data_IF_793337992394
#
_entry.id   IF_793337992394
#
_cell.length_a   1.000
_cell.length_b   1.000
_cell.length_c   1.000
_cell.angle_alpha   90.00
_cell.angle_beta   90.00
_cell.angle_gamma   90.00
#
_symmetry.space_group_name_H-M   'P 1'
#
loop_
_entity.id
_entity.type
_entity.pdbx_description
1 polymer ?
#
# COMPACT_ATOMS: atom_id res chain seq x y z
N UNK A 1 19.49 -8.41 63.02
CA UNK A 1 18.71 -8.31 62.13
C UNK A 1 18.65 -9.30 60.83
N UNK A 2 18.23 -10.31 60.65
CA UNK A 2 18.20 -11.33 59.88
C UNK A 2 17.44 -10.84 58.44
N UNK A 3 18.73 -10.30 57.41
CA UNK A 3 17.58 -10.45 56.16
C UNK A 3 17.24 -11.49 55.29
N UNK A 4 15.45 -11.89 55.09
CA UNK A 4 15.46 -12.59 54.23
C UNK A 4 15.71 -12.70 52.56
N UNK A 5 16.23 -14.38 52.20
CA UNK A 5 16.17 -13.96 50.83
C UNK A 5 14.70 -14.16 49.76
N UNK A 6 14.21 -13.22 49.20
CA UNK A 6 13.18 -13.40 48.15
C UNK A 6 13.15 -14.58 47.59
N UNK A 7 12.09 -15.41 47.41
CA UNK A 7 12.30 -16.84 46.18
C UNK A 7 11.71 -16.43 45.18
N UNK A 8 12.69 -16.08 44.07
CA UNK A 8 12.17 -15.78 42.47
C UNK A 8 11.43 -17.32 42.59
N UNK A 9 10.33 -17.78 41.73
CA UNK A 9 10.07 -18.78 41.45
C UNK A 9 10.44 -19.08 39.78
N UNK A 10 11.34 -19.80 39.39
CA UNK A 10 11.71 -20.08 37.67
C UNK A 10 10.54 -20.96 37.34
N UNK A 11 10.24 -20.48 36.34
CA UNK A 11 9.13 -22.34 35.52
C UNK A 11 9.63 -22.93 34.17
N UNK A 12 10.17 -23.74 34.36
CA UNK A 12 10.99 -24.44 33.40
C UNK A 12 10.38 -25.11 32.69
N UNK A 13 9.59 -25.00 31.79
CA UNK A 13 8.56 -25.99 30.75
C UNK A 13 10.16 -27.28 29.95
N UNK A 14 9.46 -28.21 30.36
CA UNK A 14 9.80 -29.33 30.12
C UNK A 14 8.42 -29.82 29.26
N UNK A 15 9.18 -29.79 27.54
CA UNK A 15 8.35 -30.35 26.44
C UNK A 15 8.60 -32.13 26.82
N UNK A 16 8.30 -33.19 27.29
CA UNK A 16 8.71 -34.39 27.02
C UNK A 16 7.59 -35.00 25.95
N UNK A 17 7.91 -34.96 24.66
CA UNK A 17 7.63 -35.83 23.80
C UNK A 17 7.93 -37.39 24.62
N UNK A 18 6.70 -37.85 24.97
CA UNK A 18 6.54 -39.27 25.57
C UNK A 18 5.93 -39.96 24.15
N UNK A 19 6.45 -40.54 23.61
CA UNK A 19 6.36 -41.32 22.30
C UNK A 19 6.27 -43.03 22.93
N UNK A 20 4.92 -43.81 23.44
CA UNK A 20 4.80 -45.17 23.53
C UNK A 20 4.04 -46.04 22.38
N UNK A 21 4.91 -47.05 22.42
CA UNK A 21 4.51 -47.86 21.49
C UNK A 21 5.26 -48.48 19.98
N UNK A 22 6.25 -48.77 20.48
CA UNK A 22 6.59 -50.06 19.58
C UNK A 22 7.17 -51.30 20.13
N UNK A 23 6.86 -52.01 20.66
CA UNK A 23 7.47 -53.55 20.64
C UNK A 23 6.75 -54.84 20.18
N UNK A 24 7.31 -54.84 18.89
CA UNK A 24 7.02 -55.75 18.25
C UNK A 24 8.55 -56.79 18.19
N UNK A 25 8.49 -57.82 19.16
CA UNK A 25 9.39 -58.60 18.90
C UNK A 25 10.03 -59.53 17.37
N UNK A 26 11.01 -59.32 17.16
CA UNK A 26 11.94 -60.67 16.37
C UNK A 26 13.44 -60.16 16.52
N UNK A 27 13.70 -61.31 17.18
CA UNK A 27 15.16 -62.26 16.92
C UNK A 27 16.06 -61.36 15.68
N UNK A 28 17.15 -60.80 16.11
CA UNK A 28 18.41 -60.96 15.26
C UNK A 28 18.82 -62.15 15.13
N UNK A 29 19.17 -62.53 13.93
CA UNK A 29 20.43 -63.70 14.00
C UNK A 29 21.56 -63.33 12.78
N UNK A 30 22.37 -62.50 13.59
CA UNK A 30 23.75 -62.32 12.80
C UNK A 30 23.77 -60.67 12.00
N UNK A 31 23.90 -59.88 12.62
CA UNK A 31 24.51 -58.58 12.24
C UNK A 31 24.80 -57.55 13.67
N UNK A 32 26.11 -57.27 13.98
CA UNK A 32 26.34 -56.19 15.01
C UNK A 32 26.20 -55.30 14.18
N UNK A 33 24.97 -53.95 14.39
CA UNK A 33 24.95 -52.96 13.86
C UNK A 33 24.90 -52.30 15.31
N UNK A 34 26.32 -51.28 14.93
CA UNK A 34 26.60 -50.42 15.94
C UNK A 34 25.59 -49.37 16.28
N UNK A 35 24.74 -49.59 16.83
CA UNK A 35 23.51 -48.53 17.53
C UNK A 35 24.66 -46.92 17.93
N UNK A 36 24.69 -45.61 17.21
CA UNK A 36 25.47 -44.51 18.25
C UNK A 36 24.08 -43.94 18.31
N UNK A 37 24.22 -43.25 20.01
CA UNK A 37 22.58 -42.84 20.15
C UNK A 37 23.16 -41.81 19.40
N UNK A 38 22.37 -40.95 18.84
CA UNK A 38 22.22 -39.34 18.22
C UNK A 38 22.06 -39.01 19.53
N UNK A 39 22.79 -38.21 20.38
CA UNK A 39 22.65 -37.56 21.16
C UNK A 39 22.24 -36.28 20.92
N UNK A 40 20.95 -35.92 20.88
CA UNK A 40 20.31 -34.37 20.03
C UNK A 40 20.60 -33.55 21.29
N UNK A 41 21.76 -32.65 21.47
CA UNK A 41 22.12 -31.43 22.51
C UNK A 41 20.81 -30.51 22.38
N UNK A 42 20.20 -30.92 23.33
CA UNK A 42 19.04 -29.58 23.97
C UNK A 42 19.66 -28.32 23.86
N UNK A 43 20.26 -27.68 23.06
CA UNK A 43 20.47 -26.28 23.07
C UNK A 43 19.57 -25.26 24.09
N UNK A 44 19.92 -25.57 25.21
CA UNK A 44 18.88 -24.14 26.09
C UNK A 44 19.91 -22.71 26.10
N UNK A 45 18.91 -22.17 25.10
CA UNK A 45 19.26 -20.53 24.83
C UNK A 45 19.48 -19.92 26.09
N UNK A 46 20.20 -19.39 26.66
CA UNK A 46 19.91 -18.24 27.70
C UNK A 46 19.04 -16.61 26.86
N UNK A 47 17.80 -17.02 27.06
CA UNK A 47 17.27 -15.59 26.50
C UNK A 47 17.56 -14.53 27.04
N UNK A 48 18.03 -14.51 28.21
CA UNK A 48 18.13 -13.34 29.08
C UNK A 48 19.61 -12.45 28.75
N UNK A 49 19.96 -12.88 27.90
CA UNK A 49 21.22 -11.45 27.37
C UNK A 49 20.34 -11.57 25.66
N UNK A 50 19.63 -11.29 24.97
CA UNK A 50 18.39 -11.53 23.79
C UNK A 50 18.26 -10.13 23.10
N UNK A 51 17.73 -9.67 22.74
CA UNK A 51 17.15 -8.45 22.35
C UNK A 51 16.02 -9.10 21.87
N UNK A 52 14.87 -8.40 22.22
CA UNK A 52 13.22 -8.90 22.96
C UNK A 52 12.80 -7.84 22.01
N UNK A 53 11.89 -8.40 20.87
CA UNK A 53 10.84 -7.28 20.33
C UNK A 53 9.24 -8.17 21.15
N UNK A 54 8.55 -6.69 21.33
CA UNK A 54 6.94 -7.50 22.07
C UNK A 54 6.43 -6.57 21.00
N UNK A 55 4.90 -7.18 20.51
CA UNK A 55 4.12 -6.34 19.87
C UNK A 55 2.87 -6.28 20.66
N UNK A 56 3.02 -5.71 21.45
CA UNK A 56 1.68 -4.99 22.42
C UNK A 56 0.49 -4.69 21.90
N UNK A 57 -1.07 -4.98 22.25
CA UNK A 57 -2.50 -4.75 21.56
C UNK A 57 -3.54 -4.75 22.80
N UNK A 58 -4.17 -3.89 23.02
CA UNK A 58 -5.13 -3.67 23.63
C UNK A 58 -6.30 -3.91 23.47
N UNK A 59 -6.60 -5.10 22.63
CA UNK A 59 -7.62 -5.54 22.48
C UNK A 59 -8.27 -6.85 23.67
N UNK A 60 -7.13 -7.96 23.86
CA UNK A 60 -7.43 -9.14 24.42
C UNK A 60 -6.64 -9.66 25.25
N UNK A 61 -6.72 -10.57 25.85
CA UNK A 61 -6.10 -11.08 26.99
C UNK A 61 -5.34 -12.85 26.29
N UNK A 62 -4.32 -13.15 27.41
CA UNK A 62 -4.12 -14.90 26.71
C UNK A 62 -4.85 -15.60 27.20
N UNK A 63 -5.48 -15.51 27.72
CA UNK A 63 -6.70 -16.10 28.23
C UNK A 63 -8.26 -16.33 27.68
N UNK A 64 -8.34 -14.90 26.66
CA UNK A 64 -9.27 -14.65 26.04
C UNK A 64 -9.45 -14.52 24.36
N UNK A 65 -8.04 -14.94 23.94
CA UNK A 65 -7.77 -14.59 22.21
C UNK A 65 -8.57 -15.70 21.68
N UNK A 66 -9.00 -15.80 20.61
CA UNK A 66 -9.28 -16.73 19.66
C UNK A 66 -7.64 -17.16 19.19
N UNK A 67 -7.76 -18.73 18.98
CA UNK A 67 -6.59 -19.42 18.68
C UNK A 67 -5.93 -18.91 16.85
N UNK A 68 -7.56 -19.11 15.97
CA UNK A 68 -6.84 -18.36 14.96
C UNK A 68 -6.71 -16.80 14.79
N UNK A 69 -7.04 -15.82 15.91
CA UNK A 69 -6.75 -14.73 15.82
C UNK A 69 -4.98 -14.39 15.93
N UNK A 70 -5.03 -15.12 17.16
CA UNK A 70 -3.49 -15.39 17.87
C UNK A 70 -2.56 -15.61 16.50
N UNK A 71 -2.69 -16.82 15.77
CA UNK A 71 -2.18 -17.01 14.57
C UNK A 71 -1.89 -16.15 13.54
N UNK A 72 -2.87 -15.27 13.40
CA UNK A 72 -2.93 -13.82 12.33
C UNK A 72 -1.73 -12.94 12.51
N UNK A 73 -2.60 -12.92 14.09
CA UNK A 73 -1.39 -11.86 14.55
C UNK A 73 0.32 -12.35 14.56
N UNK A 74 0.94 -13.18 14.98
CA UNK A 74 2.16 -14.41 14.81
C UNK A 74 2.68 -14.18 13.93
N UNK A 75 1.31 -14.42 12.78
CA UNK A 75 2.17 -14.54 11.38
C UNK A 75 2.50 -13.20 10.90
N UNK A 76 1.62 -12.12 10.75
CA UNK A 76 2.02 -10.29 10.13
C UNK A 76 3.47 -10.39 11.74
N UNK A 77 3.03 -10.57 12.13
CA UNK A 77 4.34 -10.11 13.20
C UNK A 77 5.59 -10.81 13.07
N UNK A 78 5.98 -11.92 12.68
CA UNK A 78 6.80 -12.40 12.01
C UNK A 78 7.26 -12.07 10.35
N UNK A 79 6.49 -11.57 9.70
CA UNK A 79 6.65 -10.68 8.92
C UNK A 79 7.25 -9.22 8.62
N UNK A 80 6.86 -8.60 9.52
CA UNK A 80 6.84 -7.56 9.93
C UNK A 80 8.62 -7.58 10.23
N UNK A 81 8.99 -8.40 11.02
CA UNK A 81 10.32 -8.31 12.04
C UNK A 81 11.14 -9.02 10.76
N UNK A 82 11.23 -9.71 9.96
CA UNK A 82 11.59 -10.36 8.50
C UNK A 82 12.56 -11.49 9.42
N UNK A 83 13.34 -12.40 8.57
CA UNK A 83 14.69 -12.98 9.09
C UNK A 83 13.69 -14.53 9.82
N UNK A 84 12.53 -14.86 9.09
CA UNK A 84 12.19 -16.30 9.92
C UNK A 84 13.07 -17.22 10.53
N UNK A 85 13.89 -17.36 9.85
CA UNK A 85 15.71 -18.26 10.68
C UNK A 85 15.79 -18.10 12.16
N UNK A 86 15.70 -16.87 12.07
CA UNK A 86 16.80 -16.59 13.68
C UNK A 86 15.88 -16.04 13.96
N UNK A 87 14.09 -15.34 14.25
CA UNK A 87 13.46 -15.01 14.89
C UNK A 87 12.74 -16.01 15.35
N UNK A 88 12.78 -15.72 17.08
CA UNK A 88 11.87 -17.24 17.63
C UNK A 88 10.93 -16.29 18.43
N UNK A 89 9.61 -17.23 18.50
CA UNK A 89 8.52 -16.96 19.41
C UNK A 89 9.11 -17.73 21.02
N UNK A 90 8.91 -16.36 21.98
CA UNK A 90 9.13 -16.71 23.14
C UNK A 90 8.17 -17.10 24.23
N UNK A 91 7.33 -15.92 24.34
CA UNK A 91 5.98 -15.99 24.94
C UNK A 91 4.65 -15.15 24.88
N UNK A 92 3.59 -14.91 25.83
CA UNK A 92 2.92 -14.06 25.66
C UNK A 92 2.86 -13.57 27.04
N UNK A 93 3.14 -12.30 27.05
CA UNK A 93 2.61 -12.18 28.75
C UNK A 93 1.42 -11.28 29.06
N UNK A 94 1.19 -10.71 29.99
CA UNK A 94 -0.16 -10.45 30.82
C UNK A 94 -0.55 -9.02 31.18
N UNK A 95 -1.53 -8.33 30.64
CA UNK A 95 -1.44 -7.20 30.77
C UNK A 95 -2.32 -6.78 29.04
N UNK A 96 -2.49 -7.41 28.32
CA UNK A 96 -3.12 -7.38 26.95
C UNK A 96 -2.14 -8.86 26.43
N UNK A 97 -2.73 -8.77 24.92
CA UNK A 97 -1.95 -9.53 23.91
C UNK A 97 -0.60 -9.00 24.26
N UNK A 98 0.60 -9.16 24.36
CA UNK A 98 2.16 -8.81 24.37
C UNK A 98 2.76 -10.27 24.06
N UNK A 99 2.94 -10.23 22.60
CA UNK A 99 3.91 -11.35 21.81
C UNK A 99 5.07 -11.11 21.74
N UNK A 100 5.76 -11.66 22.42
CA UNK A 100 7.04 -11.65 22.46
C UNK A 100 8.18 -12.33 21.93
N UNK A 101 9.02 -11.83 20.71
CA UNK A 101 9.81 -12.66 20.03
C UNK A 101 11.43 -12.42 20.33
N UNK A 102 12.45 -13.14 20.28
CA UNK A 102 13.62 -12.90 20.57
C UNK A 102 14.07 -13.31 19.24
N UNK A 103 15.26 -12.42 19.32
CA UNK A 103 16.26 -12.40 17.94
C UNK A 103 17.81 -12.86 18.11
N UNK A 104 18.23 -13.78 17.36
CA UNK A 104 19.46 -14.02 17.51
C UNK A 104 20.31 -12.70 17.06
N UNK A 105 21.88 -12.78 17.96
CA UNK A 105 22.52 -11.61 17.76
C UNK A 105 23.02 -11.55 16.06
N UNK A 106 22.89 -12.63 15.44
CA UNK A 106 23.57 -12.04 13.88
C UNK A 106 22.73 -11.52 13.23
N UNK A 107 21.36 -11.20 13.99
CA UNK A 107 20.16 -11.08 12.71
C UNK A 107 19.82 -9.76 13.16
N UNK A 108 20.34 -9.07 14.59
CA UNK A 108 20.21 -8.02 15.45
C UNK A 108 19.71 -6.81 14.66
N UNK A 109 21.36 -6.94 14.06
CA UNK A 109 21.23 -5.27 13.63
C UNK A 109 20.34 -4.99 12.16
N UNK A 110 20.04 -6.39 11.61
CA UNK A 110 19.30 -6.14 10.39
C UNK A 110 17.79 -6.24 10.94
N UNK A 111 17.31 -6.87 11.78
CA UNK A 111 15.88 -6.81 12.33
C UNK A 111 15.87 -5.07 13.05
N UNK A 112 16.26 -4.18 13.69
CA UNK A 112 16.59 -3.49 14.17
C UNK A 112 16.33 -2.09 13.00
N UNK A 113 17.25 -2.08 11.67
CA UNK A 113 17.53 -1.60 10.70
C UNK A 113 16.25 -1.24 9.73
N UNK A 114 15.40 -2.72 9.63
CA UNK A 114 14.02 -2.83 9.24
C UNK A 114 13.04 -2.20 9.94
N UNK A 115 13.09 -2.79 11.57
CA UNK A 115 12.17 -2.34 12.08
C UNK A 115 12.00 -0.31 11.90
N UNK A 116 13.20 0.12 12.09
CA UNK A 116 13.57 1.39 12.02
C UNK A 116 13.03 2.18 10.39
N UNK A 117 13.27 1.07 9.22
CA UNK A 117 13.06 1.50 7.92
C UNK A 117 11.35 1.85 7.71
N UNK A 118 10.65 0.74 8.31
CA UNK A 118 9.06 0.57 8.41
C UNK A 118 8.92 1.44 8.97
N UNK A 119 9.10 1.99 10.51
CA UNK A 119 8.20 3.01 11.55
C UNK A 119 8.95 4.36 10.16
N UNK A 120 9.95 4.23 9.42
CA UNK A 120 10.07 5.71 8.87
C UNK A 120 9.18 5.99 7.17
N UNK A 121 8.51 4.52 7.13
CA UNK A 121 7.77 4.43 5.56
C UNK A 121 8.69 3.87 4.69
N UNK A 122 10.09 3.29 4.63
CA UNK A 122 10.97 3.54 3.61
C UNK A 122 11.48 2.16 3.60
N UNK A 123 10.96 0.84 4.36
CA UNK A 123 11.49 -0.67 4.34
C UNK A 123 10.82 -1.26 2.61
N UNK A 124 11.49 -2.43 2.68
CA UNK A 124 11.02 -3.28 1.77
C UNK A 124 9.22 -3.72 2.13
N UNK A 125 8.48 -3.51 0.56
CA UNK A 125 7.33 -4.02 0.30
C UNK A 125 6.84 -4.77 1.69
N UNK A 126 7.80 -5.97 1.61
CA UNK A 126 6.66 -6.97 2.15
C UNK A 126 6.57 -6.50 3.90
N UNK A 127 7.60 -6.13 4.41
CA UNK A 127 7.48 -4.89 5.63
C UNK A 127 6.31 -4.12 5.85
N UNK A 128 6.28 -2.94 4.65
CA UNK A 128 5.08 -2.10 5.05
C UNK A 128 3.60 -2.84 4.47
N UNK A 129 3.46 -4.05 4.21
CA UNK A 129 2.23 -4.63 4.03
C UNK A 129 2.43 -5.38 5.04
N UNK A 130 3.36 -6.24 5.91
CA UNK A 130 2.84 -6.38 7.06
C UNK A 130 2.17 -5.55 8.23
N UNK A 131 3.01 -4.34 8.16
CA UNK A 131 2.53 -2.91 8.95
C UNK A 131 1.25 -2.86 8.90
N UNK A 132 0.80 -2.93 7.37
CA UNK A 132 -0.62 -2.59 6.89
C UNK A 132 -1.54 -3.60 7.50
N UNK A 133 -1.30 -5.30 7.46
CA UNK A 133 -1.58 -6.11 7.42
C UNK A 133 -1.59 -6.19 9.37
N UNK A 134 -1.05 -5.44 10.19
CA UNK A 134 -1.28 -5.85 11.53
C UNK A 134 -2.29 -4.74 11.86
N UNK A 135 -2.54 -3.22 11.13
CA UNK A 135 -3.08 -2.34 11.42
C UNK A 135 -4.40 -2.91 11.12
N UNK A 136 -4.29 -3.43 10.04
CA UNK A 136 -5.87 -3.81 9.62
C UNK A 136 -6.73 -4.80 10.70
N UNK A 137 -5.70 -6.25 10.65
CA UNK A 137 -6.14 -6.70 12.16
C UNK A 137 -6.95 -5.83 13.39
N UNK A 138 -6.13 -5.44 13.76
CA UNK A 138 -6.08 -4.27 14.79
C UNK A 138 -7.71 -3.26 14.87
N UNK A 139 -8.03 -3.03 13.57
CA UNK A 139 -8.84 -2.34 13.40
C UNK A 139 -10.53 -3.24 13.49
N UNK A 140 -9.76 -4.01 12.94
CA UNK A 140 -11.25 -5.41 13.03
C UNK A 140 -11.47 -5.70 14.25
N UNK A 141 -10.43 -5.68 15.10
CA UNK A 141 -10.35 -6.09 16.35
C UNK A 141 -10.94 -5.28 17.39
N UNK A 142 -11.08 -3.56 16.91
CA UNK A 142 -11.19 -2.11 17.56
C UNK A 142 -10.32 -1.94 18.36
N UNK A 143 -8.61 -2.08 18.01
CA UNK A 143 -7.76 -1.77 19.12
C UNK A 143 -6.49 -0.76 18.66
N UNK A 144 -5.75 -0.66 19.14
CA UNK A 144 -4.19 -0.13 18.89
C UNK A 144 -3.39 -0.92 18.83
N UNK A 145 -2.08 -0.51 19.20
CA UNK A 145 -0.97 -1.65 19.18
C UNK A 145 0.42 -0.98 19.15
N UNK A 146 1.60 -1.48 20.01
CA UNK A 146 2.92 -1.11 19.61
C UNK A 146 4.11 -2.07 19.87
N UNK A 147 4.82 -1.87 18.73
CA UNK A 147 5.75 -2.71 18.80
C UNK A 147 6.68 -1.90 19.96
N UNK A 148 7.56 -2.54 21.09
CA UNK A 148 8.36 -2.29 21.57
C UNK A 148 9.42 -3.11 21.63
N UNK A 149 11.20 -2.79 21.59
CA UNK A 149 12.46 -2.92 21.62
C UNK A 149 12.62 -3.03 23.02
N UNK A 150 13.30 -4.20 23.71
CA UNK A 150 13.32 -4.76 24.73
C UNK A 150 15.11 -5.02 24.64
N UNK A 151 15.91 -3.95 24.66
CA UNK A 151 17.45 -4.48 23.70
C UNK A 151 18.49 -5.30 25.21
N UNK A 152 18.95 -6.23 25.20
CA UNK A 152 20.07 -7.04 26.21
C UNK A 152 20.52 -6.03 27.09
N UNK A 153 20.24 -5.20 27.79
CA UNK A 153 20.49 -4.78 29.36
C UNK A 153 20.42 -2.88 28.85
N UNK A 154 19.25 -2.70 28.23
CA UNK A 154 18.86 -1.19 27.76
C UNK A 154 17.24 -1.14 28.17
N UNK A 155 16.73 0.32 27.89
CA UNK A 155 15.82 0.65 28.16
C UNK A 155 14.47 0.22 26.93
N UNK A 156 13.35 -0.43 27.48
CA UNK A 156 12.23 -0.88 26.18
C UNK A 156 11.70 0.33 26.13
N UNK A 157 11.50 0.80 24.62
CA UNK A 157 11.31 1.64 23.94
C UNK A 157 10.61 1.31 22.71
N UNK A 158 9.18 1.80 22.72
CA UNK A 158 7.91 2.12 21.85
C UNK A 158 9.37 2.27 20.39
N UNK A 159 8.76 1.48 19.20
CA UNK A 159 10.08 1.43 18.01
C UNK A 159 8.70 1.62 16.82
N UNK A 160 7.49 0.81 17.15
CA UNK A 160 6.40 1.41 16.31
C UNK A 160 4.82 1.49 16.65
N UNK A 161 4.51 2.49 16.56
CA UNK A 161 3.14 2.61 16.83
C UNK A 161 2.27 1.80 15.61
N UNK A 162 0.95 1.68 16.43
CA UNK A 162 -0.12 1.10 15.06
C UNK A 162 -1.12 1.34 15.28
N UNK A 163 -1.54 2.69 14.73
CA UNK A 163 -2.78 3.25 15.01
C UNK A 163 -4.22 2.72 14.98
N UNK A 164 -4.50 1.32 14.18
CA UNK A 164 -5.12 0.64 14.60
C UNK A 164 -6.83 1.32 13.90
N UNK A 165 -7.18 1.15 15.28
CA UNK A 165 -8.83 1.85 15.03
C UNK A 165 -8.71 3.68 15.00
N UNK A 166 -7.41 4.04 15.77
CA UNK A 166 -7.21 5.16 15.13
C UNK A 166 -6.36 5.64 13.54
N UNK A 167 -6.41 4.41 13.18
CA UNK A 167 -5.93 4.85 11.53
C UNK A 167 -6.89 5.46 11.03
N UNK A 168 -6.37 7.08 10.56
CA UNK A 168 -6.83 8.31 9.80
C UNK A 168 -6.69 7.03 8.30
N UNK A 169 -7.71 7.28 7.65
CA UNK A 169 -7.98 6.66 5.79
C UNK A 169 -7.80 7.86 5.65
N UNK A 170 -6.54 7.34 4.52
CA UNK A 170 -6.75 9.12 3.49
C UNK A 170 -7.76 9.60 2.88
N UNK A 171 -8.02 10.62 2.97
CA UNK A 171 -9.05 11.31 2.54
C UNK A 171 -9.68 10.84 0.58
N UNK A 172 -10.31 9.78 0.84
CA UNK A 172 -10.62 9.87 -0.62
C UNK A 172 -11.68 10.82 -1.35
N UNK A 173 -11.21 11.54 -2.18
CA UNK A 173 -11.78 12.25 -2.66
C UNK A 173 -12.69 11.87 -3.43
N UNK A 174 -14.37 12.07 -3.64
CA UNK A 174 -15.50 11.51 -3.62
C UNK A 174 -15.33 11.86 -5.33
N UNK A 175 -15.42 10.60 -6.17
CA UNK A 175 -15.27 11.36 -7.60
C UNK A 175 -16.49 12.08 -8.21
N UNK A 176 -16.06 13.31 -8.51
CA UNK A 176 -16.45 14.72 -8.88
C UNK A 176 -16.97 14.46 -10.37
N UNK A 177 -18.10 15.03 -10.79
CA UNK A 177 -18.21 15.45 -12.58
C UNK A 177 -17.82 16.72 -12.62
N UNK A 178 -17.05 17.20 -13.79
CA UNK A 178 -16.46 18.47 -14.00
C UNK A 178 -16.78 18.46 -15.60
N UNK A 179 -17.56 19.53 -16.27
CA UNK A 179 -17.12 19.90 -17.74
C UNK A 179 -15.58 19.85 -17.98
N UNK A 180 -15.73 18.99 -18.95
CA UNK A 180 -14.30 18.54 -19.91
C UNK A 180 -14.22 18.43 -21.27
N UNK A 181 -13.39 19.10 -22.33
CA UNK A 181 -13.40 18.61 -23.57
C UNK A 181 -11.78 17.72 -23.75
N UNK A 182 -12.28 16.51 -24.99
CA UNK A 182 -11.04 16.15 -25.89
C UNK A 182 -11.04 15.99 -26.44
N UNK A 183 -9.63 16.62 -26.79
CA UNK A 183 -9.24 16.55 -28.80
C UNK A 183 -8.92 15.10 -29.35
N UNK A 184 -9.49 14.29 -30.05
CA UNK A 184 -8.89 13.41 -31.33
C UNK A 184 -9.61 12.91 -32.17
N UNK A 185 -9.13 12.10 -32.49
CA UNK A 185 -9.58 11.38 -33.90
C UNK A 185 -10.61 10.12 -33.49
N UNK A 186 -11.65 9.84 -34.09
CA UNK A 186 -12.43 8.96 -33.89
C UNK A 186 -12.11 7.26 -34.34
N UNK A 187 -11.50 6.41 -32.99
CA UNK A 187 -11.28 5.56 -33.73
C UNK A 187 -12.16 4.00 -33.55
N UNK A 188 -13.25 4.61 -33.02
CA UNK A 188 -14.22 3.18 -32.91
C UNK A 188 -15.30 4.38 -31.98
N UNK A 189 -16.80 3.66 -32.77
CA UNK A 189 -17.84 3.76 -32.22
C UNK A 189 -18.99 2.66 -32.37
N UNK A 190 -20.08 2.38 -31.29
CA UNK A 190 -20.65 1.31 -31.28
C UNK A 190 -21.42 1.40 -29.84
N UNK A 191 -22.79 0.65 -30.16
CA UNK A 191 -23.62 0.98 -29.54
C UNK A 191 -24.99 0.07 -29.28
N UNK A 192 -25.60 -1.31 -28.32
CA UNK A 192 -26.29 -1.80 -28.75
C UNK A 192 -27.59 -1.08 -28.12
N UNK A 193 -27.51 -0.25 -27.19
CA UNK A 193 -29.03 0.28 -26.44
C UNK A 193 -29.55 1.70 -26.84
N UNK A 194 -29.88 2.79 -26.12
CA UNK A 194 -30.40 4.21 -26.20
C UNK A 194 -28.55 5.11 -26.20
N UNK A 195 -27.63 4.03 -25.36
CA UNK A 195 -26.87 4.79 -25.37
C UNK A 195 -25.12 4.21 -26.23
N UNK A 196 -24.66 5.00 -26.72
CA UNK A 196 -23.40 4.74 -27.99
C UNK A 196 -21.86 4.81 -26.41
N UNK A 197 -21.05 4.00 -27.38
CA UNK A 197 -19.63 4.13 -26.73
C UNK A 197 -18.38 4.54 -27.83
N UNK A 198 -17.91 5.41 -27.86
CA UNK A 198 -16.90 5.70 -28.55
C UNK A 198 -15.55 5.47 -28.02
N UNK A 199 -14.54 5.86 -28.94
CA UNK A 199 -13.01 5.95 -28.86
C UNK A 199 -12.69 6.67 -29.59
N UNK A 200 -12.15 8.05 -29.00
CA UNK A 200 -11.20 8.68 -29.27
C UNK A 200 -9.84 8.03 -28.97
N UNK A 201 -8.75 8.53 -29.53
CA UNK A 201 -7.40 8.66 -29.65
C UNK A 201 -7.02 10.37 -29.74
N UNK A 202 -6.26 10.79 -28.85
CA UNK A 202 -5.70 12.66 -28.44
C UNK A 202 -4.05 11.87 -29.57
N UNK A 203 -3.47 13.06 -30.04
CA UNK A 203 -2.23 13.55 -30.62
C UNK A 203 -1.04 13.09 -29.85
N UNK A 204 -1.27 12.39 -28.52
CA UNK A 204 -0.50 11.84 -27.74
C UNK A 204 -0.50 10.42 -27.99
N UNK A 205 -1.43 10.01 -28.57
CA UNK A 205 -1.89 8.66 -28.76
C UNK A 205 -2.63 7.90 -27.76
N UNK A 206 -3.18 8.51 -26.55
CA UNK A 206 -3.69 8.00 -25.45
C UNK A 206 -5.37 7.55 -26.19
N UNK A 207 -5.84 6.61 -25.74
CA UNK A 207 -7.16 6.47 -26.20
C UNK A 207 -8.24 7.17 -25.09
N UNK A 208 -9.02 8.17 -25.14
CA UNK A 208 -9.94 8.51 -24.36
C UNK A 208 -11.46 7.64 -24.31
N UNK A 209 -12.48 6.86 -24.03
CA UNK A 209 -13.24 5.89 -23.94
C UNK A 209 -14.59 7.12 -23.17
N UNK A 210 -15.49 7.42 -24.16
CA UNK A 210 -16.75 8.56 -24.43
C UNK A 210 -18.03 7.50 -24.43
N UNK A 211 -19.22 8.18 -23.77
CA UNK A 211 -20.14 8.13 -23.89
C UNK A 211 -21.15 8.51 -24.31
N UNK A 212 -21.64 8.55 -25.59
CA UNK A 212 -23.21 9.70 -25.87
C UNK A 212 -24.35 9.19 -26.01
N UNK A 213 -25.16 9.84 -26.51
CA UNK A 213 -26.51 9.02 -26.96
C UNK A 213 -26.54 8.96 -28.22
N UNK A 214 -27.09 7.99 -28.74
CA UNK A 214 -27.43 7.29 -30.08
C UNK A 214 -27.31 8.41 -31.33
N UNK A 215 -28.31 9.45 -31.34
CA UNK A 215 -28.51 10.61 -32.39
C UNK A 215 -27.16 11.18 -32.47
N UNK A 216 -26.15 11.51 -31.36
CA UNK A 216 -25.15 12.22 -31.42
C UNK A 216 -23.86 11.13 -32.08
N UNK A 217 -23.83 9.68 -32.05
CA UNK A 217 -23.32 8.64 -32.11
C UNK A 217 -23.61 8.82 -33.55
N UNK A 218 -24.93 8.99 -34.12
CA UNK A 218 -24.52 9.03 -36.03
C UNK A 218 -24.32 9.67 -36.64
N UNK A 219 -24.74 11.17 -35.93
CA UNK A 219 -23.64 12.03 -36.40
C UNK A 219 -21.87 12.30 -36.70
N UNK A 220 -21.27 11.65 -35.77
CA UNK A 220 -19.76 11.40 -35.59
C UNK A 220 -19.54 10.21 -36.48
N UNK A 221 -20.10 9.28 -36.83
CA UNK A 221 -19.91 7.82 -37.20
C UNK A 221 -19.08 8.18 -38.56
N UNK A 222 -19.32 9.09 -39.53
CA UNK A 222 -19.47 9.58 -40.80
C UNK A 222 -17.18 9.65 -40.67
N UNK A 223 -17.20 10.28 -39.67
CA UNK A 223 -15.80 10.76 -39.10
C UNK A 223 -14.94 9.30 -38.84
N UNK A 224 -15.06 8.07 -38.87
CA UNK A 224 -14.85 7.04 -38.26
C UNK A 224 -13.32 6.87 -39.02
N UNK A 225 -12.08 6.84 -38.71
CA UNK A 225 -10.68 6.02 -39.18
C UNK A 225 -10.07 7.39 -40.08
N UNK A 226 -10.64 8.28 -40.60
CA UNK A 226 -10.70 9.14 -41.85
C UNK A 226 -11.70 10.46 -41.56
N UNK A 227 -11.81 10.94 -40.44
CA UNK A 227 -11.98 12.17 -40.22
C UNK A 227 -11.38 13.00 -40.12
N UNK A 228 -12.35 14.38 -39.28
CA UNK A 228 -11.01 15.58 -38.67
C UNK A 228 -11.18 14.80 -37.38
N UNK A 229 -10.29 15.87 -37.17
CA UNK A 229 -10.32 15.73 -35.58
C UNK A 229 -11.05 16.54 -34.84
N UNK A 230 -11.78 15.74 -33.69
CA UNK A 230 -12.91 16.39 -33.02
C UNK A 230 -12.71 16.53 -31.90
N UNK A 231 -13.37 17.72 -30.98
CA UNK A 231 -13.65 18.11 -29.74
C UNK A 231 -14.49 17.74 -29.14
N UNK A 232 -14.67 16.82 -28.52
CA UNK A 232 -15.96 16.46 -27.28
C UNK A 232 -16.14 17.39 -26.34
N UNK A 233 -17.25 17.63 -26.06
CA UNK A 233 -17.89 18.81 -25.16
C UNK A 233 -18.57 17.56 -24.51
N UNK A 234 -18.25 17.47 -22.98
CA UNK A 234 -19.71 17.26 -22.60
C UNK A 234 -19.02 17.30 -20.45
N UNK A 235 -19.02 16.31 -19.65
CA UNK A 235 -19.26 16.01 -18.57
C UNK A 235 -18.35 14.72 -17.86
N UNK A 236 -17.17 15.35 -17.61
CA UNK A 236 -16.49 14.26 -17.02
C UNK A 236 -16.63 13.50 -15.65
N UNK A 237 -16.51 12.84 -15.14
CA UNK A 237 -15.82 11.89 -14.08
C UNK A 237 -14.76 11.12 -13.65
N UNK A 238 -14.48 12.11 -12.44
CA UNK A 238 -12.91 12.41 -12.17
C UNK A 238 -12.77 11.26 -10.68
N UNK A 239 -11.79 11.12 -10.78
CA UNK A 239 -10.90 10.06 -9.11
C UNK A 239 -9.85 10.47 -9.14
N UNK A 240 -9.67 10.54 -8.17
CA UNK A 240 -8.04 10.92 -7.49
C UNK A 240 -7.45 9.67 -7.00
N UNK A 241 -6.56 9.36 -7.61
CA UNK A 241 -6.17 8.01 -7.19
C UNK A 241 -5.25 8.58 -6.12
N UNK A 242 -4.98 7.40 -5.03
CA UNK A 242 -3.77 7.35 -3.53
C UNK A 242 -2.37 8.09 -4.07
N UNK A 243 -2.38 7.86 -5.36
CA UNK A 243 -0.76 8.19 -5.70
C UNK A 243 -0.58 9.58 -6.51
N UNK A 244 -1.97 10.35 -6.31
CA UNK A 244 -2.36 11.32 -6.91
C UNK A 244 -2.40 11.65 -8.70
N UNK A 245 -3.09 9.97 -8.97
CA UNK A 245 -3.39 10.48 -10.26
C UNK A 245 -4.71 10.52 -10.78
N UNK A 246 -4.66 11.18 -11.54
CA UNK A 246 -6.44 11.51 -12.44
C UNK A 246 -6.94 10.42 -13.17
N UNK A 247 -7.61 9.54 -12.70
CA UNK A 247 -8.03 8.48 -13.62
C UNK A 247 -9.63 9.10 -13.90
N UNK A 248 -9.88 8.75 -14.93
CA UNK A 248 -10.98 9.13 -15.79
C UNK A 248 -12.23 7.99 -15.66
N UNK A 249 -13.61 7.90 -14.80
CA UNK A 249 -13.86 6.51 -14.68
C UNK A 249 -15.35 6.90 -15.63
N UNK A 250 -15.81 7.95 -16.03
CA UNK A 250 -16.46 8.06 -17.21
C UNK A 250 -16.59 9.37 -18.09
N UNK A 251 -16.63 9.91 -19.29
CA UNK A 251 -17.37 10.70 -19.92
C UNK A 251 -18.54 10.75 -20.83
N UNK A 252 -19.37 11.94 -20.17
CA UNK A 252 -20.54 11.55 -20.94
C UNK A 252 -20.73 12.68 -21.84
N UNK A 253 -20.36 12.86 -23.47
CA UNK A 253 -20.65 13.54 -24.16
C UNK A 253 -21.70 13.89 -24.84
N UNK A 254 -22.06 15.39 -24.80
CA UNK A 254 -23.44 15.92 -24.82
C UNK A 254 -23.24 16.94 -26.25
N UNK A 255 -22.16 17.28 -26.58
CA UNK A 255 -21.78 18.23 -28.06
C UNK A 255 -20.59 17.41 -28.47
N UNK A 256 -20.21 18.24 -29.99
CA UNK A 256 -18.66 17.83 -30.33
C UNK A 256 -18.73 19.24 -31.34
N UNK A 257 -17.30 19.39 -31.47
CA UNK A 257 -16.94 20.59 -32.85
C UNK A 257 -16.01 19.65 -33.52
N UNK A 258 -16.13 20.02 -34.52
CA UNK A 258 -14.73 19.71 -35.68
C UNK A 258 -13.48 20.78 -35.55
N UNK A 259 -12.93 20.48 -35.46
CA UNK A 259 -11.46 21.00 -35.44
C UNK A 259 -11.01 21.05 -36.83
N UNK A 260 -10.27 22.26 -37.32
CA UNK A 260 -10.05 22.24 -38.74
C UNK A 260 -8.25 21.91 -38.88
N UNK A 261 -7.62 20.91 -39.21
CA UNK A 261 -6.57 20.74 -39.43
C UNK A 261 -6.13 21.65 -40.52
N UNK A 262 -5.57 23.07 -39.36
CA UNK A 262 -4.70 23.93 -40.22
C UNK A 262 -3.39 23.81 -39.96
N UNK A 263 -2.83 23.59 -40.60
CA UNK A 263 -1.11 23.46 -40.33
C UNK A 263 -0.62 24.63 -40.16
N UNK A 264 0.38 24.28 -38.79
CA UNK A 264 0.85 25.35 -38.33
C UNK A 264 1.27 26.94 -39.06
N UNK A 265 1.82 26.75 -40.09
CA UNK A 265 2.03 27.37 -41.15
C UNK A 265 1.01 28.19 -42.12
N UNK A 266 0.16 28.07 -41.95
CA UNK A 266 -1.32 28.37 -42.40
C UNK A 266 -1.61 29.19 -41.25
N UNK A 267 -1.95 28.54 -39.92
CA UNK A 267 -2.68 29.19 -38.80
C UNK A 267 -2.04 30.46 -38.66
N UNK A 268 -0.69 30.35 -38.64
CA UNK A 268 0.51 31.48 -38.54
C UNK A 268 0.21 32.54 -39.35
N UNK A 269 0.45 32.26 -40.68
CA UNK A 269 -0.58 33.35 -41.61
C UNK A 269 -1.48 33.66 -41.28
N UNK A 270 -2.58 33.05 -41.00
CA UNK A 270 -4.22 33.42 -41.22
C UNK A 270 -3.84 34.55 -39.95
N UNK A 271 -3.18 34.09 -38.50
CA UNK A 271 -3.06 35.01 -37.38
C UNK A 271 -2.07 36.16 -38.06
N UNK A 272 -1.33 36.26 -38.73
CA UNK A 272 -1.07 37.31 -39.49
C UNK A 272 -1.43 38.16 -40.15
N UNK A 273 -2.03 37.75 -40.88
CA UNK A 273 -3.06 38.35 -41.37
C UNK A 273 -4.33 39.59 -41.07
N UNK A 274 -4.46 39.06 -39.49
CA UNK A 274 -5.65 39.47 -39.11
C UNK A 274 -4.71 40.67 -38.91
N UNK A 275 -5.02 41.80 -39.90
CA UNK A 275 -4.81 43.67 -39.77
C UNK A 275 -5.16 44.21 -38.78
N UNK A 276 -6.03 43.91 -37.80
CA UNK A 276 -6.59 44.42 -36.58
C UNK A 276 -6.44 44.08 -35.37
N UNK A 277 -5.25 43.85 -34.59
CA UNK A 277 -4.91 43.21 -33.45
C UNK A 277 -4.30 44.72 -32.51
N UNK A 278 -4.79 45.17 -31.77
CA UNK A 278 -4.42 46.21 -30.80
C UNK A 278 -2.96 45.86 -30.47
N UNK A 279 -2.39 44.84 -30.49
CA UNK A 279 -1.21 43.73 -30.32
C UNK A 279 0.20 44.88 -30.78
N UNK A 280 0.08 45.66 -31.39
CA UNK A 280 1.12 46.59 -32.02
C UNK A 280 1.16 47.97 -31.32
N UNK A 281 -0.29 48.51 -30.80
CA UNK A 281 -0.24 50.04 -30.18
C UNK A 281 0.40 49.34 -28.56
N UNK A 282 0.54 48.34 -28.23
CA UNK A 282 1.18 47.91 -26.95
C UNK A 282 2.17 48.52 -26.53
N UNK A 283 2.83 48.91 -25.79
CA UNK A 283 4.25 49.40 -25.72
C UNK A 283 4.73 48.42 -24.84
N UNK A 284 4.30 47.30 -24.30
CA UNK A 284 5.14 46.45 -23.35
C UNK A 284 4.19 44.66 -23.93
N UNK A 285 4.51 43.76 -24.54
CA UNK A 285 3.79 43.01 -24.16
C UNK A 285 3.69 41.77 -23.39
N UNK A 286 4.74 41.83 -23.09
CA UNK A 286 5.45 40.73 -22.24
C UNK A 286 4.61 41.09 -20.98
N UNK A 287 4.95 41.93 -20.35
CA UNK A 287 3.87 42.23 -19.12
C UNK A 287 2.53 42.62 -19.57
N UNK A 288 1.97 43.04 -20.26
CA UNK A 288 0.57 42.39 -20.56
C UNK A 288 0.35 41.04 -21.07
N UNK A 289 0.86 40.19 -21.11
CA UNK A 289 0.36 38.12 -21.15
C UNK A 289 0.23 38.06 -19.90
N UNK A 290 1.75 38.71 -19.13
CA UNK A 290 2.03 38.05 -17.84
C UNK A 290 0.73 38.82 -16.64
N UNK A 291 -0.14 40.05 -16.99
CA UNK A 291 -0.97 40.96 -16.07
C UNK A 291 -1.75 39.21 -15.95
N UNK A 292 -2.21 39.57 -17.52
CA UNK A 292 -3.56 38.47 -18.15
C UNK A 292 -3.38 36.94 -17.41
N UNK A 293 -2.06 36.44 -17.76
CA UNK A 293 -2.20 35.19 -17.01
C UNK A 293 -1.71 35.33 -15.12
N UNK A 294 -2.20 36.59 -14.78
CA UNK A 294 -2.30 36.11 -13.20
C UNK A 294 -0.52 36.50 -12.66
N UNK A 295 0.19 36.50 -13.29
CA UNK A 295 1.77 36.74 -12.78
C UNK A 295 2.13 37.90 -12.14
N UNK A 296 1.34 39.36 -11.67
CA UNK A 296 1.42 39.86 -11.16
C UNK A 296 0.23 40.06 -9.49
N UNK A 297 -0.29 38.95 -9.21
CA UNK A 297 -0.60 38.72 -8.01
C UNK A 297 0.69 37.48 -6.73
N UNK A 298 1.82 38.63 -6.95
CA UNK A 298 3.04 38.04 -5.67
C UNK A 298 1.96 37.52 -4.64
N UNK A 299 1.12 36.48 -4.85
CA UNK A 299 1.03 34.80 -3.61
C UNK A 299 1.13 33.98 -4.51
N UNK A 300 2.64 33.43 -4.25
CA UNK A 300 3.27 32.31 -4.59
C UNK A 300 4.78 32.23 -3.94
#
# INVERSE_FOLDING_TARGET
>A
MLTAPSRQKRWVIVVQLQNPSWNAQKKLAGHELLWYPSATASRTIDVTNLDEYELWIDAYTPDSIPMNRLAEYLAAFSKLLGHQANVHFSRLEKGSIAHVAWVEHEASPKVSDRVSQTAAGTAANDALAAYADINKLLKFDNAIGELRARPAGGKTAVVIQFPGRNTQEPEKFIPFWEPAEVDGELVRIGGKDSSAHAQIVDGEGRTWSITLTRDLASRIAQFLYKGPVLRAIGTARWERAEDGEWKLLDFRVDDFEILDDVGLTEATVRLRALRDTDWSTQQDIDSTIARIRGHEDGLH
#
